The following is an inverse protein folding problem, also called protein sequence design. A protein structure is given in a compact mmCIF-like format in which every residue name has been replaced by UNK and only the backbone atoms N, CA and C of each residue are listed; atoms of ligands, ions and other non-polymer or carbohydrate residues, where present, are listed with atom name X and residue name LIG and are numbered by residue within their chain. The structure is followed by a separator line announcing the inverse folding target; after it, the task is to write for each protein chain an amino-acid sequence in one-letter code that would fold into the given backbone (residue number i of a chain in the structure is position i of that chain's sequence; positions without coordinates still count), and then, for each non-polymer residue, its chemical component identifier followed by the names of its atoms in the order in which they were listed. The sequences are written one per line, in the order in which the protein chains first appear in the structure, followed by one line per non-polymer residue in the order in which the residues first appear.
data_IF_533757845762
#
_entry.id   IF_533757845762
#
_cell.length_a   1.000
_cell.length_b   1.000
_cell.length_c   1.000
_cell.angle_alpha   90.00
_cell.angle_beta   90.00
_cell.angle_gamma   90.00
#
_symmetry.space_group_name_H-M   'P 1'
#
loop_
_entity.id
_entity.type
_entity.pdbx_description
1 polymer ?
#
# COMPACT_ATOMS: atom_id res chain seq x y z
N UNK A 1 7.87 15.01 -74.74
CA UNK A 1 6.56 14.58 -73.89
C UNK A 1 7.01 13.93 -72.54
N UNK A 2 8.45 13.55 -72.71
CA UNK A 2 9.05 12.41 -71.80
C UNK A 2 9.00 13.54 -70.03
N UNK A 3 10.15 14.94 -70.58
CA UNK A 3 10.24 16.01 -68.84
C UNK A 3 8.65 16.85 -68.75
N UNK A 4 8.31 16.70 -69.10
CA UNK A 4 6.73 17.57 -68.80
C UNK A 4 6.09 16.30 -67.55
N UNK A 5 6.23 14.93 -68.13
CA UNK A 5 6.05 14.01 -66.78
C UNK A 5 6.42 13.66 -65.86
N UNK A 6 7.74 13.58 -66.10
CA UNK A 6 9.13 14.04 -65.01
C UNK A 6 8.59 15.10 -64.12
N UNK A 7 8.62 16.09 -64.33
CA UNK A 7 7.98 17.51 -63.87
C UNK A 7 7.06 17.04 -62.62
N UNK A 8 5.96 17.12 -63.19
CA UNK A 8 5.02 16.31 -62.65
C UNK A 8 4.61 15.88 -62.26
N UNK A 9 5.70 15.00 -62.01
CA UNK A 9 6.11 13.37 -61.06
C UNK A 9 6.99 14.15 -59.64
N UNK A 10 7.76 14.96 -60.14
CA UNK A 10 8.89 15.61 -59.25
C UNK A 10 7.43 16.52 -58.23
N UNK A 11 6.83 17.69 -58.92
CA UNK A 11 5.97 18.41 -58.24
C UNK A 11 5.45 17.59 -57.35
N UNK A 12 4.58 16.31 -57.55
CA UNK A 12 3.48 15.46 -56.87
C UNK A 12 4.33 14.78 -55.45
N UNK A 13 5.46 14.29 -56.00
CA UNK A 13 6.33 14.22 -54.94
C UNK A 13 6.84 15.40 -54.14
N UNK A 14 6.45 16.46 -54.30
CA UNK A 14 7.04 17.61 -53.36
C UNK A 14 5.65 17.75 -52.56
N UNK A 15 4.56 17.59 -53.19
CA UNK A 15 3.15 17.72 -52.37
C UNK A 15 2.94 16.77 -51.16
N UNK A 16 3.43 15.84 -51.74
CA UNK A 16 2.92 14.17 -50.72
C UNK A 16 3.97 14.61 -49.93
N UNK A 17 5.48 15.20 -49.68
CA UNK A 17 6.37 15.06 -48.76
C UNK A 17 5.90 16.40 -47.93
N UNK A 18 5.41 17.33 -48.51
CA UNK A 18 4.48 18.51 -47.45
C UNK A 18 3.56 17.96 -47.00
N UNK A 19 2.52 17.35 -47.79
CA UNK A 19 1.54 16.29 -47.02
C UNK A 19 1.80 15.67 -45.82
N UNK A 20 2.38 14.54 -46.24
CA UNK A 20 3.33 13.83 -44.94
C UNK A 20 3.66 14.74 -43.68
N UNK A 21 4.64 15.63 -43.94
CA UNK A 21 5.24 16.44 -42.78
C UNK A 21 3.93 17.16 -42.19
N UNK A 22 2.89 17.44 -42.47
CA UNK A 22 1.91 18.23 -42.01
C UNK A 22 1.13 17.39 -41.69
N UNK A 23 0.40 16.48 -41.99
CA UNK A 23 0.01 15.15 -40.84
C UNK A 23 0.28 14.63 -40.39
N UNK A 24 1.95 14.33 -40.44
CA UNK A 24 2.72 13.87 -38.79
C UNK A 24 2.31 14.90 -37.90
N UNK A 25 2.87 16.11 -38.44
CA UNK A 25 2.68 17.22 -37.32
C UNK A 25 1.82 17.46 -36.34
N UNK A 26 0.21 17.43 -37.28
CA UNK A 26 -0.84 17.69 -37.01
C UNK A 26 -1.36 16.00 -36.12
N UNK A 27 -0.76 15.24 -36.78
CA UNK A 27 -1.11 14.07 -35.35
C UNK A 27 -0.19 13.81 -34.18
N UNK A 28 0.51 14.10 -34.44
CA UNK A 28 2.08 14.60 -33.20
C UNK A 28 0.68 15.30 -32.39
N UNK A 29 0.69 16.89 -32.58
CA UNK A 29 0.00 17.83 -31.81
C UNK A 29 -1.56 16.86 -31.35
N UNK A 30 -2.58 16.66 -31.89
CA UNK A 30 -3.94 16.30 -31.68
C UNK A 30 -3.78 14.68 -30.98
N UNK A 31 -2.82 13.86 -31.11
CA UNK A 31 -2.74 12.79 -30.31
C UNK A 31 -1.25 12.63 -29.71
N UNK A 32 -0.09 12.85 -30.30
CA UNK A 32 0.83 12.76 -29.59
C UNK A 32 1.41 13.39 -27.89
N UNK A 33 1.09 14.65 -28.32
CA UNK A 33 1.51 15.48 -27.21
C UNK A 33 0.13 15.16 -25.91
N UNK A 34 -1.37 15.30 -25.93
CA UNK A 34 -2.44 14.73 -25.11
C UNK A 34 -1.83 13.02 -24.10
N UNK A 35 -1.45 12.13 -25.33
CA UNK A 35 -0.65 10.88 -25.02
C UNK A 35 0.79 11.03 -24.12
N UNK A 36 1.61 11.90 -24.51
CA UNK A 36 2.40 11.60 -23.87
C UNK A 36 2.58 12.22 -22.15
N UNK A 37 1.44 13.95 -22.06
CA UNK A 37 1.31 14.04 -20.95
C UNK A 37 0.22 13.12 -20.38
N UNK A 38 -0.30 12.59 -20.20
CA UNK A 38 -1.60 11.47 -19.93
C UNK A 38 -0.35 9.95 -19.35
N UNK A 39 0.88 9.85 -20.35
CA UNK A 39 1.51 9.11 -19.95
C UNK A 39 2.51 9.54 -18.97
N UNK A 40 3.44 10.73 -18.74
CA UNK A 40 4.21 10.99 -18.04
C UNK A 40 3.45 11.61 -16.63
N UNK A 41 1.46 11.88 -16.38
CA UNK A 41 1.08 11.91 -15.33
C UNK A 41 0.80 10.81 -14.56
N UNK A 42 0.68 9.77 -15.34
CA UNK A 42 0.77 7.98 -15.00
C UNK A 42 2.30 7.54 -14.66
N UNK A 43 2.79 7.66 -15.10
CA UNK A 43 4.31 7.13 -14.05
C UNK A 43 4.75 8.32 -13.15
N UNK A 44 4.07 9.25 -13.09
CA UNK A 44 4.62 10.40 -11.73
C UNK A 44 3.45 9.72 -10.63
N UNK A 45 1.76 9.47 -11.27
CA UNK A 45 1.51 9.09 -9.88
C UNK A 45 1.89 7.38 -9.56
N UNK A 46 2.54 6.36 -10.77
CA UNK A 46 3.66 5.14 -10.18
C UNK A 46 4.28 5.44 -9.14
N UNK A 47 5.40 6.30 -9.46
CA UNK A 47 6.37 6.74 -8.56
C UNK A 47 5.72 7.00 -7.11
N UNK A 48 4.92 8.41 -7.27
CA UNK A 48 4.36 8.72 -6.04
C UNK A 48 3.88 7.53 -5.17
N UNK A 49 3.24 6.76 -5.97
CA UNK A 49 2.30 5.50 -5.12
C UNK A 49 3.15 4.62 -4.84
N UNK A 50 4.21 3.98 -5.09
CA UNK A 50 5.36 3.36 -4.95
C UNK A 50 6.04 3.98 -3.89
N UNK A 51 6.44 4.81 -3.69
CA UNK A 51 6.48 6.00 -2.60
C UNK A 51 5.84 5.51 -1.49
N UNK A 52 4.72 5.65 -1.57
CA UNK A 52 3.86 5.61 -0.44
C UNK A 52 3.65 4.04 -0.56
N UNK A 53 3.79 3.24 -0.75
CA UNK A 53 3.94 1.86 -0.86
C UNK A 53 4.69 1.43 0.04
N UNK A 54 6.31 2.21 0.06
CA UNK A 54 7.23 1.38 0.54
C UNK A 54 7.86 2.37 1.78
N UNK A 55 7.24 3.12 1.94
CA UNK A 55 7.20 4.09 3.58
C UNK A 55 5.77 3.51 4.63
N UNK A 56 4.69 2.73 3.62
CA UNK A 56 3.44 1.86 4.78
C UNK A 56 4.79 0.37 5.01
N UNK A 57 5.13 0.12 3.89
CA UNK A 57 5.71 -1.10 4.41
C UNK A 57 7.32 -1.21 5.49
N UNK A 58 7.51 0.28 5.71
CA UNK A 58 8.93 0.41 6.95
C UNK A 58 7.96 1.04 7.97
N UNK A 59 7.01 1.69 7.86
CA UNK A 59 5.86 1.85 8.86
C UNK A 59 5.30 0.44 9.60
N UNK A 60 5.09 -0.45 8.84
CA UNK A 60 4.28 -1.72 8.84
C UNK A 60 5.40 -2.53 9.99
N UNK A 61 7.07 -2.18 9.86
CA UNK A 61 8.20 -2.88 10.27
C UNK A 61 8.28 -2.20 11.67
N UNK A 62 8.29 -1.21 11.56
CA UNK A 62 8.41 -0.11 12.62
C UNK A 62 7.29 -0.70 14.09
N UNK A 63 6.24 -1.24 13.79
CA UNK A 63 5.79 -1.74 14.35
C UNK A 63 5.63 -3.33 15.33
N UNK A 64 6.65 -3.65 14.54
CA UNK A 64 7.73 -4.57 15.41
C UNK A 64 7.87 -4.85 16.48
N UNK A 65 8.05 -3.13 17.04
CA UNK A 65 8.62 -3.05 18.51
C UNK A 65 7.24 -2.73 19.28
N UNK A 66 6.22 -2.12 18.64
CA UNK A 66 5.07 -2.15 19.32
C UNK A 66 4.37 -3.88 19.85
N UNK A 67 4.94 -4.59 19.06
CA UNK A 67 4.47 -6.31 19.37
C UNK A 67 5.40 -6.61 20.55
N UNK A 68 6.77 -6.08 20.48
CA UNK A 68 7.68 -6.43 21.96
C UNK A 68 6.62 -5.71 22.93
N UNK A 69 6.84 -4.52 22.99
CA UNK A 69 5.67 -3.56 24.09
C UNK A 69 4.64 -4.45 24.76
N UNK A 70 3.39 -4.76 23.47
CA UNK A 70 2.29 -5.55 24.10
C UNK A 70 3.38 -7.37 24.58
N UNK A 71 3.86 -7.62 23.67
CA UNK A 71 4.63 -9.07 24.53
C UNK A 71 4.97 -9.44 25.83
N UNK A 72 6.05 -8.08 26.45
CA UNK A 72 6.50 -7.66 27.10
C UNK A 72 4.91 -7.32 28.06
N UNK A 73 4.20 -6.70 27.97
CA UNK A 73 2.88 -6.33 28.99
C UNK A 73 2.00 -7.34 29.46
N UNK A 74 1.81 -8.39 27.92
CA UNK A 74 1.00 -9.30 28.35
C UNK A 74 1.85 -10.64 29.84
N UNK A 75 3.30 -10.66 29.22
CA UNK A 75 4.27 -11.30 30.43
C UNK A 75 3.73 -10.94 31.82
N UNK A 76 3.85 -9.47 31.80
CA UNK A 76 3.85 -9.06 33.25
C UNK A 76 2.57 -9.32 33.71
N UNK A 77 1.23 -8.43 33.21
CA UNK A 77 0.15 -8.88 33.33
C UNK A 77 -0.46 -10.53 33.68
N UNK A 78 0.30 -11.61 32.95
CA UNK A 78 0.12 -12.66 33.65
C UNK A 78 0.26 -13.25 34.58
N UNK A 79 2.26 -12.85 34.70
CA UNK A 79 2.67 -13.05 36.38
C UNK A 79 1.48 -12.55 37.31
N UNK A 80 1.26 -11.13 37.16
CA UNK A 80 0.02 -10.63 38.45
C UNK A 80 -0.95 -11.28 38.36
N UNK A 81 -1.57 -11.62 36.94
CA UNK A 81 -2.88 -12.62 37.16
C UNK A 81 -2.49 -14.22 38.37
N UNK A 82 -1.53 -14.99 37.62
CA UNK A 82 -0.95 -15.85 38.45
C UNK A 82 -0.64 -15.75 39.66
N UNK A 83 -0.07 -14.90 40.55
CA UNK A 83 0.60 -14.24 42.29
C UNK A 83 -0.85 -14.06 42.72
N UNK A 84 -1.85 -13.16 42.18
CA UNK A 84 -3.34 -13.16 42.61
C UNK A 84 -3.99 -14.03 42.83
N UNK A 85 -4.05 -14.85 41.82
CA UNK A 85 -4.68 -16.53 41.89
C UNK A 85 -4.08 -17.57 42.92
N UNK A 86 -2.82 -17.64 42.71
CA UNK A 86 -1.61 -18.12 44.33
C UNK A 86 -2.29 -17.47 45.56
N UNK A 87 -2.49 -16.27 45.48
CA UNK A 87 -2.75 -15.55 46.73
C UNK A 87 -4.14 -15.56 46.87
N UNK A 88 -4.58 -15.64 46.35
CA UNK A 88 -6.30 -15.84 46.25
C UNK A 88 -6.88 -17.34 47.22
N UNK A 89 -6.32 -18.46 46.49
CA UNK A 89 -6.10 -19.94 46.92
C UNK A 89 -5.72 -20.00 48.94
N UNK A 90 -4.42 -18.69 49.02
CA UNK A 90 -3.93 -19.46 50.20
C UNK A 90 -4.41 -17.99 51.65
N UNK A 91 -5.40 -17.14 51.24
CA UNK A 91 -6.16 -16.22 52.53
C UNK A 91 -7.40 -15.87 51.97
N UNK A 92 -8.26 -16.34 52.20
CA UNK A 92 -9.64 -15.39 52.06
C UNK A 92 -9.57 -13.93 53.57
N UNK A 93 -8.52 -13.64 54.11
CA UNK A 93 -8.55 -12.89 55.08
C UNK A 93 -7.93 -11.40 54.64
N UNK A 94 -7.82 -11.38 53.48
CA UNK A 94 -6.72 -10.03 52.26
C UNK A 94 -8.09 -9.49 51.49
N UNK A 95 -9.04 -9.43 51.40
CA UNK A 95 -10.20 -9.14 50.58
C UNK A 95 -9.88 -7.67 50.14
N UNK A 96 -9.51 -6.92 50.88
CA UNK A 96 -8.88 -5.34 50.25
C UNK A 96 -7.73 -5.50 49.19
N UNK A 97 -6.70 -6.49 49.86
CA UNK A 97 -5.06 -6.02 48.89
C UNK A 97 -5.57 -6.72 47.37
N UNK A 98 -7.01 -7.65 47.38
CA UNK A 98 -7.26 -8.61 46.08
C UNK A 98 -8.04 -8.00 45.31
N UNK A 99 -9.24 -6.72 45.55
CA UNK A 99 -9.51 -5.80 45.56
C UNK A 99 -8.57 -4.77 44.42
N UNK A 100 -7.77 -4.02 45.49
CA UNK A 100 -6.64 -3.37 44.70
C UNK A 100 -5.48 -4.14 43.46
N UNK A 101 -4.94 -5.34 43.70
CA UNK A 101 -4.35 -6.00 42.90
C UNK A 101 -5.16 -6.60 41.52
N UNK A 102 -6.55 -6.61 41.67
CA UNK A 102 -7.73 -7.15 40.36
C UNK A 102 -7.56 -5.42 39.40
N UNK A 103 -7.74 -4.24 40.62
CA UNK A 103 -8.09 -3.19 39.64
C UNK A 103 -6.88 -2.68 38.82
N UNK A 104 -5.45 -2.85 39.68
CA UNK A 104 -4.16 -3.62 38.56
C UNK A 104 -4.27 -4.25 37.28
N UNK A 105 -4.69 -5.22 37.80
CA UNK A 105 -4.72 -6.49 36.14
C UNK A 105 -5.82 -6.01 35.78
N UNK A 106 -6.94 -4.96 36.03
CA UNK A 106 -8.23 -4.75 34.93
C UNK A 106 -6.99 -3.71 34.10
N UNK A 107 -6.53 -2.40 35.11
CA UNK A 107 -5.89 -1.47 34.40
C UNK A 107 -5.23 -1.86 33.02
N UNK A 108 -4.12 -2.90 33.15
CA UNK A 108 -3.22 -3.42 32.77
C UNK A 108 -3.74 -4.28 31.27
N UNK A 109 -4.64 -5.26 31.59
CA UNK A 109 -5.39 -5.57 30.42
C UNK A 109 -6.21 -4.65 29.68
N UNK A 110 -6.79 -3.67 30.34
CA UNK A 110 -7.13 -2.22 29.51
C UNK A 110 -5.92 -1.51 28.67
N UNK A 111 -4.79 -1.51 28.81
CA UNK A 111 -3.43 -0.62 28.41
C UNK A 111 -3.53 -1.71 27.14
N UNK A 112 -3.11 -3.48 28.01
CA UNK A 112 -3.16 -4.24 26.59
C UNK A 112 -4.18 -3.93 25.37
N UNK A 113 -5.55 -3.87 25.84
CA UNK A 113 -6.95 -3.86 24.61
C UNK A 113 -6.59 -2.72 23.46
N UNK A 114 -5.62 -1.46 24.45
CA UNK A 114 -5.80 0.03 23.36
C UNK A 114 -4.43 -0.18 22.43
N UNK A 115 -3.34 -1.07 23.23
CA UNK A 115 -2.32 -1.63 22.20
C UNK A 115 -2.82 -2.60 21.01
N UNK A 116 -3.42 -3.71 21.21
CA UNK A 116 -4.26 -4.37 20.38
C UNK A 116 -5.52 -3.38 19.42
N UNK A 117 -5.61 -2.71 20.13
CA UNK A 117 -6.91 -1.83 19.11
C UNK A 117 -5.60 -1.01 18.05
N UNK A 118 -4.52 -0.05 18.83
CA UNK A 118 -3.81 0.74 17.66
C UNK A 118 -3.33 -0.19 17.04
N UNK A 119 -2.55 -1.27 17.16
CA UNK A 119 -2.39 -2.36 16.24
C UNK A 119 -3.32 -2.60 15.23
N UNK A 120 -4.17 -3.08 15.83
CA UNK A 120 -5.50 -3.18 14.41
C UNK A 120 -5.71 -2.28 13.66
N UNK A 121 -5.87 -1.32 14.11
CA UNK A 121 -6.41 0.26 13.22
C UNK A 121 -4.99 0.54 12.61
N UNK A 122 -3.86 0.21 13.05
CA UNK A 122 -2.63 0.42 12.07
C UNK A 122 -2.35 -0.86 11.11
N UNK A 123 -2.71 -1.65 11.26
CA UNK A 123 -2.86 -2.77 9.88
C UNK A 123 -3.90 -2.91 9.18
N UNK A 124 -4.84 -2.08 9.47
CA UNK A 124 -6.55 -1.79 8.28
C UNK A 124 -5.66 -1.13 7.39
N UNK A 125 -5.01 -0.91 7.14
CA UNK A 125 -4.49 0.25 5.63
C UNK A 125 -4.71 -0.45 4.90
N UNK A 126 -5.11 0.42 3.54
CA UNK A 126 -5.30 0.32 1.62
C UNK A 126 -4.22 0.70 1.26
N UNK A 127 -3.85 0.05 0.64
CA UNK A 127 -2.46 -0.22 -0.19
C UNK A 127 -3.10 0.01 -1.67
N UNK A 128 -2.16 0.49 -2.47
CA UNK A 128 -2.14 0.65 -3.89
C UNK A 128 -1.66 -0.65 -4.52
N UNK A 129 -2.39 -1.60 -4.86
CA UNK A 129 -1.77 -2.93 -5.50
C UNK A 129 -1.38 -3.13 -7.07
N UNK A 130 -2.43 -2.44 -7.47
CA UNK A 130 -3.08 -2.57 -9.07
C UNK A 130 -3.35 -1.09 -9.49
N UNK A 131 -2.73 -0.91 -10.90
CA UNK A 131 -3.23 0.14 -11.94
C UNK A 131 -3.76 -0.61 -12.88
N UNK A 132 -5.23 -0.15 -12.97
CA UNK A 132 -5.64 -0.94 -13.73
C UNK A 132 -6.10 0.24 -15.10
N UNK A 133 -5.36 0.09 -16.13
CA UNK A 133 -6.06 1.37 -17.27
C UNK A 133 -7.30 0.80 -17.84
N UNK A 134 -8.07 1.97 -17.67
CA UNK A 134 -9.85 2.15 -18.09
C UNK A 134 -9.94 3.06 -19.32
N UNK A 135 -9.19 2.42 -19.99
CA UNK A 135 -8.97 3.81 -21.46
C UNK A 135 -7.62 4.15 -21.27
N UNK A 136 -7.87 5.38 -21.73
CA UNK A 136 -6.49 6.45 -21.04
C UNK A 136 -6.27 6.59 -19.75
N UNK A 137 -7.31 6.63 -18.21
CA UNK A 137 -7.43 6.61 -17.11
C UNK A 137 -6.85 5.96 -16.17
N UNK A 138 -5.93 6.05 -15.44
CA UNK A 138 -5.31 4.82 -14.43
C UNK A 138 -6.23 5.06 -12.97
N UNK A 139 -7.05 3.63 -13.22
CA UNK A 139 -7.70 3.74 -12.02
C UNK A 139 -6.88 3.00 -11.05
N UNK A 140 -6.27 2.80 -9.83
CA UNK A 140 -5.65 2.91 -8.73
C UNK A 140 -6.41 1.62 -8.19
N UNK A 141 -6.39 0.52 -7.79
CA UNK A 141 -6.85 -0.37 -6.97
C UNK A 141 -6.34 -0.99 -5.88
N UNK A 142 -7.14 -0.34 -4.85
CA UNK A 142 -6.79 -0.61 -3.38
C UNK A 142 -7.28 -1.66 -3.06
N UNK A 143 -6.24 -2.54 -1.96
CA UNK A 143 -6.38 -3.92 -1.63
C UNK A 143 -5.99 -3.64 0.39
N UNK A 144 -6.06 -4.25 1.04
CA UNK A 144 -6.06 -4.13 2.68
C UNK A 144 -5.28 -5.73 2.96
N UNK A 145 -3.86 -6.23 2.68
CA UNK A 145 -3.36 -7.08 2.92
C UNK A 145 -3.36 -7.77 4.46
N UNK A 146 -3.45 -7.05 5.52
CA UNK A 146 -3.37 -7.23 6.61
C UNK A 146 -5.19 -6.72 7.82
N UNK A 147 -6.56 -6.98 6.71
CA UNK A 147 -7.52 -6.79 7.12
C UNK A 147 -8.17 -7.77 8.30
N UNK A 148 -7.70 -9.03 7.59
CA UNK A 148 -7.89 -10.28 8.85
C UNK A 148 -7.17 -9.95 9.98
N UNK A 149 -6.40 -9.78 10.15
CA UNK A 149 -5.34 -9.68 11.12
C UNK A 149 -5.80 -8.05 11.92
N UNK A 150 -5.87 -7.50 11.52
CA UNK A 150 -6.37 -5.98 11.81
C UNK A 150 -7.74 -5.99 12.91
N UNK A 151 -8.36 -6.83 12.15
CA UNK A 151 -10.33 -7.54 12.76
C UNK A 151 -9.77 -8.53 13.61
N UNK A 152 -9.04 -9.17 13.34
CA UNK A 152 -8.48 -10.37 14.47
C UNK A 152 -8.05 -9.63 15.80
N UNK A 153 -7.27 -8.60 16.03
CA UNK A 153 -6.83 -7.61 16.85
C UNK A 153 -7.80 -7.15 17.97
N UNK A 154 -8.50 -6.17 16.86
CA UNK A 154 -9.73 -5.50 17.43
C UNK A 154 -10.51 -6.31 18.42
N UNK A 155 -10.62 -7.65 17.47
CA UNK A 155 -11.75 -8.50 18.46
C UNK A 155 -10.92 -8.73 19.59
N UNK A 156 -9.31 -9.23 19.63
CA UNK A 156 -8.60 -9.39 20.74
C UNK A 156 -8.90 -8.48 22.06
N UNK A 157 -8.53 -6.87 21.14
CA UNK A 157 -8.76 -6.02 22.27
C UNK A 157 -10.24 -5.54 22.83
N UNK A 158 -11.71 -6.40 22.20
CA UNK A 158 -12.50 -6.13 22.38
C UNK A 158 -12.43 -6.75 23.75
N UNK A 159 -12.46 -8.12 23.56
CA UNK A 159 -12.26 -9.46 24.41
C UNK A 159 -11.38 -9.35 25.60
N UNK A 160 -10.17 -8.07 25.48
CA UNK A 160 -9.61 -8.09 26.80
C UNK A 160 -9.97 -7.13 27.75
N UNK A 161 -10.58 -5.66 26.70
CA UNK A 161 -11.09 -4.89 27.78
C UNK A 161 -12.82 -5.40 28.27
N UNK A 162 -13.45 -6.13 27.88
CA UNK A 162 -14.44 -7.15 28.71
C UNK A 162 -13.87 -7.67 29.56
N UNK A 163 -13.04 -8.23 29.22
CA UNK A 163 -12.31 -8.86 30.60
C UNK A 163 -12.07 -8.05 31.94
N UNK A 164 -11.24 -6.83 31.72
CA UNK A 164 -11.04 -5.78 32.05
C UNK A 164 -12.00 -5.02 33.23
N UNK A 165 -13.10 -5.20 32.45
CA UNK A 165 -14.58 -4.45 32.84
C UNK A 165 -14.78 -5.61 33.97
N UNK A 166 -14.89 -7.07 33.86
CA UNK A 166 -14.99 -8.09 34.44
C UNK A 166 -14.14 -8.18 36.09
N UNK A 167 -12.93 -7.78 35.51
CA UNK A 167 -12.12 -8.09 36.72
C UNK A 167 -12.77 -6.98 37.73
N UNK A 168 -12.77 -5.40 37.50
CA UNK A 168 -13.27 -4.75 37.78
C UNK A 168 -14.59 -4.27 38.54
N UNK A 169 -15.21 -5.22 37.97
CA UNK A 169 -16.86 -5.15 39.11
C UNK A 169 -16.65 -6.29 39.62
N UNK A 170 -15.68 -7.37 39.40
CA UNK A 170 -15.24 -8.33 40.70
C UNK A 170 -14.85 -7.71 40.99
N UNK A 171 -13.83 -6.91 41.37
CA UNK A 171 -13.15 -6.15 42.59
C UNK A 171 -14.00 -5.40 43.34
N UNK A 172 -15.03 -4.99 42.76
CA UNK A 172 -16.10 -3.66 43.45
C UNK A 172 -16.98 -4.81 44.51
N UNK A 173 -17.11 -5.96 43.85
CA UNK A 173 -18.50 -7.18 44.46
C UNK A 173 -17.21 -7.69 45.47
N UNK A 174 -16.32 -8.21 45.28
CA UNK A 174 -15.01 -8.68 46.63
C UNK A 174 -15.49 -7.52 47.66
N UNK A 175 -15.31 -6.55 47.71
CA UNK A 175 -15.28 -5.59 49.18
C UNK A 175 -16.75 -5.56 49.81
N UNK A 176 -17.29 -6.41 49.00
CA UNK A 176 -19.09 -6.63 49.68
C UNK A 176 -19.05 -8.15 50.54
N UNK A 177 -18.79 -8.97 49.36
CA UNK A 177 -19.11 -10.37 49.85
C UNK A 177 -17.51 -11.06 49.80
N UNK A 178 -16.99 -11.85 51.25
CA UNK A 178 -15.95 -11.94 51.42
C UNK A 178 -16.16 -13.92 51.34
N UNK A 179 -17.16 -14.71 51.26
CA UNK A 179 -17.40 -16.08 51.38
C UNK A 179 -17.43 -16.78 50.00
N UNK A 180 -17.76 -16.03 48.89
CA UNK A 180 -17.73 -16.95 47.33
C UNK A 180 -16.25 -16.27 46.38
N UNK A 181 -15.49 -15.27 46.87
CA UNK A 181 -14.43 -14.52 47.03
C UNK A 181 -13.22 -15.07 45.96
N UNK A 182 -12.90 -16.54 46.27
CA UNK A 182 -11.84 -17.70 45.84
C UNK A 182 -12.42 -18.17 44.57
N UNK A 183 -13.44 -18.96 44.85
CA UNK A 183 -14.10 -18.93 43.02
C UNK A 183 -14.09 -18.42 42.37
N UNK A 184 -14.48 -17.24 42.46
CA UNK A 184 -14.69 -16.59 41.03
C UNK A 184 -13.54 -15.56 41.07
N UNK A 185 -12.49 -15.46 41.53
CA UNK A 185 -11.09 -15.40 41.74
C UNK A 185 -10.57 -16.22 40.70
N UNK A 186 -10.34 -17.37 40.94
CA UNK A 186 -9.89 -18.14 40.16
C UNK A 186 -10.79 -18.43 38.80
N UNK A 187 -11.58 -18.37 38.70
CA UNK A 187 -12.79 -18.81 37.44
C UNK A 187 -11.60 -16.87 36.52
N UNK A 188 -12.08 -16.30 36.90
CA UNK A 188 -11.66 -14.54 36.25
C UNK A 188 -10.39 -14.77 35.20
N UNK A 189 -9.43 -15.54 36.92
CA UNK A 189 -7.80 -15.42 36.17
C UNK A 189 -7.85 -16.21 35.44
N UNK A 190 -8.47 -17.83 35.61
CA UNK A 190 -8.11 -18.87 34.38
C UNK A 190 -8.29 -17.83 33.33
N UNK A 191 -9.22 -17.47 32.68
CA UNK A 191 -10.20 -16.92 31.85
C UNK A 191 -9.21 -15.54 31.08
N UNK A 192 -8.69 -14.73 31.84
CA UNK A 192 -7.73 -13.87 31.57
C UNK A 192 -6.52 -14.44 31.43
N UNK A 193 -5.94 -15.41 32.01
CA UNK A 193 -4.70 -16.28 31.25
C UNK A 193 -4.83 -16.86 29.67
N UNK A 194 -5.88 -17.57 30.00
CA UNK A 194 -5.86 -18.19 28.52
C UNK A 194 -6.13 -17.02 27.60
N UNK A 195 -7.04 -15.96 27.66
CA UNK A 195 -7.23 -14.97 26.73
C UNK A 195 -5.34 -14.11 26.73
N UNK A 196 -4.87 -14.05 27.42
CA UNK A 196 -3.65 -13.32 27.29
C UNK A 196 -2.57 -14.72 26.57
N UNK A 197 -2.86 -16.03 26.79
CA UNK A 197 -2.28 -16.96 26.02
C UNK A 197 -2.30 -16.88 24.15
N UNK A 198 -3.88 -16.52 24.39
CA UNK A 198 -4.56 -16.69 22.96
C UNK A 198 -3.55 -15.43 22.16
N UNK A 199 -3.82 -13.87 22.94
CA UNK A 199 -3.20 -12.94 22.28
C UNK A 199 -1.75 -13.70 22.24
N UNK A 200 -0.75 -13.95 23.49
CA UNK A 200 0.92 -13.70 22.82
C UNK A 200 0.51 -14.90 21.39
N UNK A 201 0.02 -16.07 21.33
CA UNK A 201 -0.29 -16.85 20.60
C UNK A 201 -0.22 -16.19 18.96
N UNK A 202 -1.19 -14.96 18.84
CA UNK A 202 -1.99 -14.00 17.67
C UNK A 202 -0.40 -13.30 17.42
N UNK A 203 0.08 -12.61 18.68
CA UNK A 203 1.31 -11.59 18.40
C UNK A 203 2.27 -12.68 17.52
N UNK A 204 2.77 -13.20 18.31
CA UNK A 204 4.02 -14.59 17.60
C UNK A 204 3.32 -14.93 16.28
N UNK A 205 2.43 -15.52 16.26
CA UNK A 205 2.10 -15.83 14.53
C UNK A 205 2.00 -13.83 13.58
N UNK A 206 1.34 -12.89 13.84
CA UNK A 206 1.49 -12.22 13.37
C UNK A 206 3.01 -11.31 13.33
N UNK A 207 3.88 -11.55 13.98
CA UNK A 207 5.04 -11.13 14.36
C UNK A 207 6.03 -12.17 12.88
N UNK A 208 5.63 -13.34 13.20
CA UNK A 208 6.79 -14.63 12.67
C UNK A 208 6.70 -14.98 10.85
N UNK A 209 5.10 -14.40 10.83
CA UNK A 209 4.53 -14.74 9.44
C UNK A 209 4.05 -13.80 8.58
N UNK A 210 2.89 -13.09 9.52
CA UNK A 210 2.22 -12.32 8.69
C UNK A 210 2.93 -10.78 8.24
N UNK A 211 3.66 -10.43 9.49
CA UNK A 211 4.40 -9.46 9.03
C UNK A 211 4.94 -9.30 8.19
N UNK A 212 6.05 -10.18 8.02
CA UNK A 212 7.07 -10.09 7.15
C UNK A 212 6.59 -10.34 5.51
N UNK A 213 5.45 -11.58 5.45
CA UNK A 213 4.96 -11.48 4.19
C UNK A 213 4.14 -10.26 3.80
N UNK A 214 3.28 -9.58 4.67
CA UNK A 214 2.83 -8.40 3.97
C UNK A 214 3.92 -6.97 3.83
N UNK A 215 5.45 -7.17 4.42
CA UNK A 215 6.51 -6.34 3.71
C UNK A 215 6.40 -7.09 2.70
N UNK A 216 6.84 -7.66 2.24
CA UNK A 216 7.47 -8.40 1.41
C UNK A 216 6.32 -8.04 0.14
N UNK A 217 4.89 -8.09 0.70
CA UNK A 217 4.07 -7.80 -1.00
C UNK A 217 4.23 -6.58 -0.86
N UNK A 218 4.60 -5.78 -0.35
CA UNK A 218 4.42 -4.27 -0.21
C UNK A 218 5.55 -3.82 -0.80
N UNK A 219 6.76 -4.17 -0.92
CA UNK A 219 7.94 -4.01 -1.36
C UNK A 219 8.10 -4.53 -2.87
N UNK A 220 7.40 -5.85 -2.78
CA UNK A 220 7.31 -6.52 -4.76
C UNK A 220 6.11 -5.66 -5.20
N UNK A 221 5.18 -5.34 -4.59
CA UNK A 221 4.29 -4.01 -5.72
C UNK A 221 4.36 -2.62 -5.50
N UNK A 222 5.74 -2.24 -4.69
CA UNK A 222 6.70 -0.94 -5.24
C UNK A 222 7.74 -1.15 -6.01
N UNK A 223 8.36 -2.48 -6.14
CA UNK A 223 9.49 -2.51 -7.06
C UNK A 223 8.37 -2.98 -8.76
N UNK A 224 7.43 -3.47 -8.49
CA UNK A 224 6.62 -3.61 -9.96
C UNK A 224 6.36 -2.39 -10.36
N UNK A 225 5.21 -1.39 -9.74
CA UNK A 225 4.89 -0.20 -9.85
C UNK A 225 6.34 0.61 -10.29
N UNK A 226 7.63 1.07 -9.64
CA UNK A 226 8.73 1.33 -10.34
C UNK A 226 9.44 0.75 -11.52
N UNK A 227 9.02 -0.19 -11.63
CA UNK A 227 9.29 -0.97 -13.11
C UNK A 227 8.38 -0.72 -13.82
N UNK A 228 6.81 -0.62 -14.15
CA UNK A 228 5.59 -0.43 -14.65
C UNK A 228 6.08 1.40 -15.10
N UNK A 229 6.60 2.00 -13.87
CA UNK A 229 7.00 3.83 -14.52
C UNK A 229 7.57 3.73 -15.41
N UNK A 230 8.91 2.95 -15.41
CA UNK A 230 10.18 2.89 -16.27
C UNK A 230 9.78 2.90 -17.33
N UNK A 231 9.00 1.99 -17.81
CA UNK A 231 8.26 1.73 -19.01
C UNK A 231 7.33 2.72 -19.38
N UNK A 232 6.38 3.23 -18.56
CA UNK A 232 5.92 4.28 -19.33
C UNK A 232 6.37 5.62 -19.73
N UNK A 233 7.38 5.97 -18.69
CA UNK A 233 8.52 6.67 -19.06
C UNK A 233 9.01 6.37 -20.65
N UNK A 234 9.45 5.02 -20.95
CA UNK A 234 10.09 5.00 -22.17
C UNK A 234 8.88 5.08 -22.80
N UNK A 235 7.53 5.01 -22.67
CA UNK A 235 6.42 4.99 -23.87
C UNK A 235 6.32 6.31 -24.02
N UNK A 236 6.51 7.39 -23.13
CA UNK A 236 6.34 8.64 -23.34
C UNK A 236 7.10 9.31 -24.70
N UNK A 237 8.16 8.83 -24.52
CA UNK A 237 9.39 9.08 -26.25
C UNK A 237 8.79 8.47 -27.52
N UNK A 238 8.17 7.33 -27.08
CA UNK A 238 7.66 7.30 -28.62
C UNK A 238 7.06 8.21 -29.67
N UNK A 239 6.36 8.95 -29.57
CA UNK A 239 5.57 10.09 -30.26
C UNK A 239 6.50 10.72 -30.35
N UNK A 240 7.15 11.11 -29.92
CA UNK A 240 8.74 12.17 -30.28
C UNK A 240 9.82 11.48 -31.33
N UNK A 241 9.65 10.28 -31.35
CA UNK A 241 10.56 9.47 -31.86
C UNK A 241 9.90 9.42 -33.37
N UNK A 242 8.07 8.94 -33.31
CA UNK A 242 7.47 9.07 -34.41
C UNK A 242 7.15 10.19 -35.25
N UNK A 243 7.34 11.39 -34.65
CA UNK A 243 7.39 12.93 -35.29
C UNK A 243 8.73 12.73 -35.55
N UNK A 244 9.94 12.68 -35.29
CA UNK A 244 11.15 12.88 -35.90
C UNK A 244 11.70 12.42 -37.12
N UNK A 245 10.93 10.78 -36.65
CA UNK A 245 11.06 9.92 -38.12
C UNK A 245 10.34 10.35 -39.05
N UNK A 246 9.64 10.92 -39.20
CA UNK A 246 8.19 11.26 -39.78
C UNK A 246 8.78 12.63 -40.49
N UNK A 247 9.22 13.62 -39.77
CA UNK A 247 9.65 14.53 -40.27
C UNK A 247 11.17 14.67 -40.66
N UNK A 248 11.93 13.79 -40.71
CA UNK A 248 13.18 13.53 -41.21
C UNK A 248 12.58 12.64 -42.68
N UNK A 249 11.69 11.67 -42.89
CA UNK A 249 11.11 10.92 -44.21
C UNK A 249 10.75 12.09 -45.16
N UNK A 250 9.62 12.73 -44.54
CA UNK A 250 8.96 13.99 -45.21
C UNK A 250 9.96 15.23 -45.74
N UNK A 251 11.22 15.45 -44.63
CA UNK A 251 12.22 16.55 -45.33
C UNK A 251 13.45 16.02 -46.35
N UNK A 252 13.60 14.65 -46.36
CA UNK A 252 14.36 14.10 -47.36
C UNK A 252 13.33 13.74 -48.46
N UNK A 253 12.27 13.32 -48.33
CA UNK A 253 11.86 13.25 -49.79
C UNK A 253 11.33 14.59 -50.31
N UNK A 254 11.32 15.64 -49.82
CA UNK A 254 10.87 17.48 -50.13
C UNK A 254 12.64 17.65 -50.51
N UNK A 255 13.67 17.53 -50.27
CA UNK A 255 14.94 17.54 -50.38
C UNK A 255 15.45 17.20 -51.93
N UNK A 256 14.68 15.50 -51.93
CA UNK A 256 14.82 14.82 -53.06
C UNK A 256 14.35 15.15 -54.45
N UNK A 257 12.73 15.78 -53.86
CA UNK A 257 11.65 16.53 -55.18
C UNK A 257 12.74 17.83 -55.70
N UNK A 258 12.90 18.50 -54.53
CA UNK A 258 13.34 19.93 -55.28
C UNK A 258 14.80 19.52 -56.11
N UNK A 259 15.81 18.83 -55.68
CA UNK A 259 16.69 18.40 -56.16
C UNK A 259 16.41 17.85 -58.07
N UNK A 260 15.24 16.97 -58.00
CA UNK A 260 14.98 16.78 -59.04
C UNK A 260 13.75 17.89 -59.95
N UNK A 261 13.41 18.55 -59.47
CA UNK A 261 13.07 20.18 -60.02
C UNK A 261 14.00 20.81 -60.76
N UNK A 262 15.11 21.25 -59.66
CA UNK A 262 16.29 21.71 -60.39
C UNK A 262 16.78 21.14 -62.00
N UNK A 263 17.40 19.81 -61.69
CA UNK A 263 17.81 19.11 -62.64
C UNK A 263 16.95 19.19 -64.01
N UNK A 264 15.78 18.72 -63.97
CA UNK A 264 14.86 18.91 -65.27
C UNK A 264 14.69 20.12 -65.11
N UNK A 265 15.09 21.39 -64.59
CA UNK A 265 14.48 22.68 -64.96
C UNK A 265 15.85 23.20 -66.03
N UNK A 266 17.11 22.89 -65.19
CA UNK A 266 18.54 22.80 -66.07
C UNK A 266 18.78 22.47 -67.71
N UNK A 267 17.97 21.35 -67.26
CA UNK A 267 17.84 20.25 -68.99
C UNK A 267 16.92 21.26 -69.62
N UNK A 268 15.65 21.74 -69.53
CA UNK A 268 14.93 22.42 -70.53
C UNK A 268 16.30 24.42 -71.04
N UNK A 269 17.15 24.69 -70.59
CA UNK A 269 17.42 25.61 -70.75
C UNK A 269 18.39 25.11 -72.11
N UNK A 270 18.89 24.41 -71.98
CA UNK A 270 19.75 23.87 -73.39
C UNK A 270 19.03 23.08 -74.52
#
# INVERSE_FOLDING_TARGET
MTNALFKALAWLQLVLSVALAASVGWGYVQFGMPLGQSLRSAATTMVSTAKVIAMTAETVQANDKLLDDAQALMKSTRQLVEELRGTALNNAALAPKYAEGMQGVAGLLGSAANLFAALGDGLMFSVPTRVELDGIRPIVVMTRPLELQGTAMKRTASDLKASAVGLQTLSTSIARDSQNMASAIVDTSSKAIKLLDDSETMVKRIRSRDLPSAVAELRGAAEQLDSLSSQVDMADKLPHWLLAVGLLLGGLGFLNSLGQIRLYSLQDRK
#
